data_IF_024049727769
#
_entry.id   IF_024049727769
#
_cell.length_a   1.000
_cell.length_b   1.000
_cell.length_c   1.000
_cell.angle_alpha   90.00
_cell.angle_beta   90.00
_cell.angle_gamma   90.00
#
_symmetry.space_group_name_H-M   'P 1'
#
loop_
_entity.id
_entity.type
_entity.pdbx_description
1 polymer ?
#
# COMPACT_ATOMS: atom_id res chain seq x y z
N UNK A 1 4.26 21.64 -30.80
CA UNK A 1 4.42 20.40 -30.34
C UNK A 1 5.83 19.97 -28.64
N UNK A 2 5.08 19.82 -27.56
CA UNK A 2 5.99 19.55 -26.62
C UNK A 2 6.59 18.51 -26.73
N UNK A 3 8.04 19.02 -25.66
CA UNK A 3 9.08 17.76 -25.53
C UNK A 3 8.89 16.42 -24.68
N UNK A 4 9.07 15.74 -24.89
CA UNK A 4 9.09 14.44 -23.63
C UNK A 4 10.16 14.46 -22.89
N UNK A 5 10.45 15.11 -21.44
CA UNK A 5 11.78 14.62 -21.22
C UNK A 5 11.64 13.32 -20.29
N UNK A 6 12.41 12.82 -19.91
CA UNK A 6 12.67 11.11 -19.31
C UNK A 6 13.44 11.23 -18.46
N UNK A 7 13.41 11.86 -17.38
CA UNK A 7 14.35 11.60 -16.28
C UNK A 7 14.26 10.61 -15.70
N UNK A 8 15.09 9.30 -16.10
CA UNK A 8 15.24 8.30 -15.04
C UNK A 8 15.70 7.77 -13.63
N UNK A 9 14.55 8.48 -12.45
CA UNK A 9 15.02 8.37 -11.31
C UNK A 9 15.44 7.19 -11.04
N UNK A 10 16.53 6.74 -10.45
CA UNK A 10 16.68 5.32 -9.47
C UNK A 10 15.96 4.97 -9.36
N UNK A 11 14.98 3.67 -9.41
CA UNK A 11 13.89 3.09 -9.34
C UNK A 11 14.37 2.03 -8.09
N UNK A 12 14.22 3.09 -6.57
CA UNK A 12 13.56 2.30 -5.83
C UNK A 12 12.83 1.82 -5.66
N UNK A 13 13.16 0.41 -5.02
CA UNK A 13 12.00 -0.63 -4.96
C UNK A 13 11.07 -0.10 -3.38
N UNK A 14 10.48 0.66 -3.48
CA UNK A 14 9.29 1.13 -1.94
C UNK A 14 9.50 -0.74 -1.48
N UNK A 15 9.77 0.03 0.23
CA UNK A 15 9.75 -1.37 0.98
C UNK A 15 8.80 -1.39 2.08
N UNK A 16 7.66 -0.18 1.92
CA UNK A 16 6.55 0.26 2.50
C UNK A 16 5.43 1.49 1.39
N UNK A 17 3.95 0.55 1.65
CA UNK A 17 3.23 1.73 1.29
C UNK A 17 2.81 2.96 2.21
N UNK A 18 2.41 2.94 3.44
CA UNK A 18 2.25 3.79 4.23
C UNK A 18 2.86 3.66 6.06
N UNK A 19 1.72 4.10 6.87
CA UNK A 19 2.07 3.96 8.55
C UNK A 19 0.38 4.55 8.86
N UNK A 20 0.08 3.62 9.80
CA UNK A 20 -0.86 4.83 10.51
C UNK A 20 -0.50 4.26 12.13
N UNK A 21 -0.99 4.90 13.19
CA UNK A 21 -1.31 4.80 14.66
C UNK A 21 -2.36 4.48 15.58
N UNK A 22 -2.55 3.75 16.26
CA UNK A 22 -3.48 3.44 16.88
C UNK A 22 -3.42 4.06 18.09
N UNK A 23 -5.10 3.93 19.12
CA UNK A 23 -5.10 4.61 20.21
C UNK A 23 -4.11 3.88 21.63
N UNK A 24 -3.18 3.06 21.36
CA UNK A 24 -2.74 2.28 22.37
C UNK A 24 -1.01 3.32 21.50
N UNK A 25 -0.84 4.01 20.75
CA UNK A 25 0.44 4.68 20.56
C UNK A 25 1.46 3.66 19.49
N UNK A 26 1.09 2.31 19.12
CA UNK A 26 1.74 1.46 18.34
C UNK A 26 1.45 2.04 16.79
N UNK A 27 2.50 1.67 16.05
CA UNK A 27 2.70 2.30 15.03
C UNK A 27 2.17 1.11 14.10
N UNK A 28 1.42 0.96 13.28
CA UNK A 28 1.19 -0.12 11.82
C UNK A 28 1.93 0.48 10.83
N UNK A 29 2.70 -0.67 10.03
CA UNK A 29 3.44 0.29 8.99
C UNK A 29 2.73 -1.02 7.63
N UNK A 30 2.20 -0.55 6.55
CA UNK A 30 2.30 -1.22 5.64
C UNK A 30 3.36 -1.76 4.78
N UNK A 31 3.94 -2.93 4.94
CA UNK A 31 5.24 -3.39 4.46
C UNK A 31 4.86 -4.20 3.26
N UNK A 32 5.98 -3.81 2.29
CA UNK A 32 6.09 -5.25 1.34
C UNK A 32 7.06 -6.04 1.56
N UNK A 33 6.59 -7.02 1.73
CA UNK A 33 7.69 -8.58 2.08
C UNK A 33 8.34 -8.99 0.82
N UNK A 34 7.71 -8.54 -0.26
CA UNK A 34 8.69 -8.87 -1.50
C UNK A 34 7.83 -7.47 -2.55
N UNK A 35 9.00 -7.43 -3.90
CA UNK A 35 8.54 -6.66 -4.49
C UNK A 35 7.41 -6.93 -5.60
N UNK A 36 6.32 -6.19 -5.93
CA UNK A 36 5.10 -6.86 -6.74
C UNK A 36 5.86 -7.31 -8.08
N UNK A 37 5.35 -7.91 -8.70
CA UNK A 37 5.98 -8.66 -9.99
C UNK A 37 4.93 -9.23 -11.20
N UNK A 38 5.42 -8.65 -12.09
CA UNK A 38 4.65 -9.39 -13.65
C UNK A 38 3.15 -8.69 -13.84
N UNK A 39 2.30 -9.35 -13.38
CA UNK A 39 0.84 -8.36 -13.57
C UNK A 39 0.51 -7.53 -12.19
N UNK A 40 1.09 -7.98 -10.85
CA UNK A 40 0.57 -7.38 -9.81
C UNK A 40 1.00 -5.98 -9.99
N UNK A 41 2.33 -5.61 -10.74
CA UNK A 41 2.73 -4.09 -11.08
C UNK A 41 1.75 -3.35 -11.66
N UNK A 42 0.89 -2.37 -11.72
CA UNK A 42 0.00 -1.37 -11.87
C UNK A 42 0.97 0.17 -12.07
N UNK A 43 0.47 0.40 -13.62
CA UNK A 43 1.87 1.60 -13.69
C UNK A 43 0.36 2.86 -14.37
N UNK A 44 0.77 3.81 -13.79
CA UNK A 44 -0.64 4.96 -14.08
C UNK A 44 0.33 6.12 -14.89
N UNK A 45 -0.37 6.59 -15.87
CA UNK A 45 0.22 7.56 -16.69
C UNK A 45 -1.15 8.81 -16.02
N UNK A 46 -0.52 9.92 -15.54
CA UNK A 46 -1.35 11.41 -15.46
C UNK A 46 -1.27 11.99 -16.73
N UNK A 47 -1.72 12.48 -17.30
CA UNK A 47 -1.58 13.81 -18.17
C UNK A 47 -2.29 14.76 -17.81
N UNK A 48 -1.76 15.98 -18.47
CA UNK A 48 -1.72 17.29 -17.82
C UNK A 48 -3.14 17.99 -17.56
N UNK A 49 -4.14 17.17 -18.69
CA UNK A 49 -5.22 17.38 -18.49
C UNK A 49 -6.13 16.64 -17.10
N UNK A 50 -5.53 16.00 -16.27
CA UNK A 50 -5.59 15.49 -15.17
C UNK A 50 -6.75 14.06 -15.63
N UNK A 51 -6.44 13.60 -16.47
CA UNK A 51 -6.56 12.06 -16.96
C UNK A 51 -5.77 11.09 -16.71
N UNK A 52 -6.27 10.49 -16.18
CA UNK A 52 -5.16 8.81 -15.50
C UNK A 52 -5.85 7.04 -16.07
N UNK A 53 -4.72 6.94 -16.71
CA UNK A 53 -4.58 5.72 -17.42
C UNK A 53 -4.38 4.87 -16.95
N UNK A 54 -4.21 4.06 -16.75
CA UNK A 54 -3.93 2.20 -16.32
C UNK A 54 -3.03 1.97 -17.82
N UNK A 55 -1.72 1.87 -17.67
CA UNK A 55 -0.63 1.25 -18.88
C UNK A 55 -0.10 0.17 -19.03
N UNK A 56 0.15 -0.50 -17.42
CA UNK A 56 0.49 -1.49 -17.40
C UNK A 56 -0.41 -2.62 -15.93
N UNK A 57 -0.62 -4.00 -16.07
CA UNK A 57 -1.13 -4.42 -14.72
C UNK A 57 -2.17 -5.00 -15.15
N UNK A 58 -2.51 -5.56 -13.69
CA UNK A 58 -4.26 -6.47 -13.80
C UNK A 58 -4.89 -5.86 -12.69
N UNK A 59 -5.79 -4.77 -13.06
CA UNK A 59 -6.56 -4.83 -12.51
C UNK A 59 -7.52 -5.81 -12.22
N UNK A 60 -7.83 -6.80 -12.49
CA UNK A 60 -9.18 -8.09 -12.24
C UNK A 60 -7.61 -9.12 -10.60
N UNK A 61 -6.77 -9.34 -11.12
CA UNK A 61 -6.11 -9.57 -9.60
C UNK A 61 -6.86 -9.32 -8.27
N UNK A 62 -6.88 -10.10 -7.03
CA UNK A 62 -7.60 -10.05 -5.93
C UNK A 62 -6.65 -10.37 -4.92
N UNK A 63 -5.97 -10.94 -5.26
CA UNK A 63 -5.04 -11.72 -4.44
C UNK A 63 -3.56 -11.43 -4.13
N UNK A 64 -2.73 -11.63 -3.67
CA UNK A 64 -1.13 -11.60 -3.40
C UNK A 64 -0.66 -11.45 -1.90
N UNK A 65 0.90 -12.40 -1.97
CA UNK A 65 0.91 -12.20 -0.62
C UNK A 65 2.55 -10.86 -0.29
N UNK A 66 2.11 -9.91 -1.54
CA UNK A 66 3.13 -9.08 -1.24
C UNK A 66 3.48 -8.41 0.25
N UNK A 67 2.67 -8.27 0.54
CA UNK A 67 2.07 -7.26 1.76
C UNK A 67 2.16 -7.70 2.78
N UNK A 68 2.85 -7.16 4.25
CA UNK A 68 2.29 -7.41 5.60
C UNK A 68 2.14 -6.04 6.29
N UNK A 69 1.75 -5.91 7.31
CA UNK A 69 1.32 -5.07 8.63
C UNK A 69 2.43 -5.29 9.81
N UNK A 70 3.59 -4.55 9.55
CA UNK A 70 4.47 -4.52 10.95
C UNK A 70 4.29 -3.32 12.09
N UNK A 71 3.65 -4.05 13.29
CA UNK A 71 3.47 -3.34 14.32
C UNK A 71 4.75 -2.68 15.54
N UNK A 72 4.55 -1.37 15.38
CA UNK A 72 5.14 -1.04 16.35
C UNK A 72 4.99 -0.57 17.54
N UNK A 73 5.57 -1.49 18.72
CA UNK A 73 5.21 0.01 20.02
C UNK A 73 5.46 1.44 19.69
N UNK A 74 5.53 1.57 21.40
CA UNK A 74 5.51 3.48 21.03
C UNK A 74 7.19 3.65 20.95
N UNK A 75 7.63 2.45 21.93
CA UNK A 75 9.08 3.01 21.72
C UNK A 75 10.59 2.62 20.46
N UNK A 76 9.15 2.06 19.29
CA UNK A 76 9.51 1.67 18.44
C UNK A 76 10.39 0.16 18.00
N UNK A 77 10.05 -0.24 18.97
CA UNK A 77 10.42 -2.13 19.20
C UNK A 77 9.36 -2.52 18.18
N UNK A 78 9.69 -3.45 17.38
CA UNK A 78 8.80 -4.52 16.59
C UNK A 78 8.46 -5.38 17.79
N UNK A 79 6.79 -5.43 17.51
CA UNK A 79 5.49 -6.14 18.56
C UNK A 79 5.34 -7.39 17.79
N UNK A 80 4.66 -7.25 16.31
CA UNK A 80 4.60 -8.62 15.76
C UNK A 80 4.24 -7.59 14.25
N UNK A 81 4.28 -9.07 13.35
CA UNK A 81 3.85 -9.23 12.04
C UNK A 81 2.92 -9.59 11.24
N UNK A 82 1.65 -9.51 10.68
CA UNK A 82 0.49 -10.39 10.35
C UNK A 82 0.73 -9.81 8.26
N UNK A 83 1.13 -11.52 8.10
CA UNK A 83 0.89 -11.09 6.69
C UNK A 83 -1.02 -11.06 5.86
N UNK A 84 -0.61 -10.18 4.97
CA UNK A 84 -1.97 -9.62 4.15
C UNK A 84 -1.94 -10.48 2.91
N UNK A 85 -3.19 -11.23 2.67
CA UNK A 85 -3.59 -11.70 1.57
C UNK A 85 -3.88 -11.32 -0.09
N UNK A 86 -4.18 -9.80 0.42
CA UNK A 86 -4.52 -8.88 -0.66
C UNK A 86 -3.88 -7.94 -1.21
N UNK A 87 -4.24 -7.01 -1.85
CA UNK A 87 -2.98 -5.82 -2.22
C UNK A 87 -3.60 -4.85 -1.41
N UNK A 88 -2.82 -3.67 -0.56
CA UNK A 88 -3.25 -2.44 -0.05
C UNK A 88 -1.66 -1.74 -0.21
N UNK A 89 -2.68 -0.19 -0.97
CA UNK A 89 -1.54 0.70 -1.03
C UNK A 89 -1.87 2.06 -0.09
N UNK A 90 -2.75 1.82 1.07
CA UNK A 90 -2.75 3.01 1.66
C UNK A 90 -3.13 2.23 3.43
N UNK A 91 -3.08 2.71 4.21
CA UNK A 91 -3.54 2.33 5.84
C UNK A 91 -3.68 3.82 6.04
N UNK A 92 -4.97 3.50 7.05
CA UNK A 92 -5.41 4.70 8.27
C UNK A 92 -6.10 3.84 9.02
N UNK A 93 -6.29 4.61 10.09
CA UNK A 93 -6.66 3.58 11.28
C UNK A 93 -7.75 4.88 12.06
N UNK A 94 -8.68 4.65 12.37
CA UNK A 94 -9.71 5.48 12.98
C UNK A 94 -10.50 5.13 14.19
N UNK A 95 -10.31 5.52 15.28
CA UNK A 95 -10.63 4.74 16.69
C UNK A 95 -9.67 3.36 16.46
N UNK A 96 -10.77 2.31 16.71
CA UNK A 96 -10.11 0.54 16.57
C UNK A 96 -10.67 0.11 15.50
N UNK A 97 -10.60 0.78 14.40
CA UNK A 97 -10.67 0.32 12.74
C UNK A 97 -9.93 0.95 11.98
N UNK A 98 -8.96 -0.10 11.57
CA UNK A 98 -8.02 -0.31 10.76
C UNK A 98 -8.50 -0.25 8.84
N UNK A 99 -8.32 0.75 7.88
CA UNK A 99 -8.72 0.65 6.85
C UNK A 99 -7.11 0.48 6.12
N UNK A 100 -7.86 -0.67 4.97
CA UNK A 100 -6.43 -0.87 4.19
C UNK A 100 -7.60 -0.64 2.60
N UNK A 101 -6.90 0.27 2.06
CA UNK A 101 -6.96 0.53 0.73
C UNK A 101 -6.37 -0.06 -1.00
N UNK A 102 -6.95 -0.63 -1.62
CA UNK A 102 -6.78 -0.86 -2.80
C UNK A 102 -6.81 -0.03 -3.80
N UNK A 103 -6.17 0.85 -4.26
CA UNK A 103 -6.58 1.85 -5.31
C UNK A 103 -6.73 1.77 -7.03
N UNK A 104 -6.06 0.59 -7.07
CA UNK A 104 -6.02 0.15 -8.34
C UNK A 104 -6.77 -0.69 -9.08
N UNK A 105 -7.40 -1.73 -8.22
CA UNK A 105 -8.30 -2.90 -8.62
C UNK A 105 -9.81 -3.03 -8.16
N UNK A 106 -10.46 -2.14 -8.33
CA UNK A 106 -11.66 -2.02 -8.37
C UNK A 106 -12.06 -0.89 -7.25
N UNK A 107 -10.88 -0.30 -5.84
CA UNK A 107 -11.47 0.45 -5.36
C UNK A 107 -11.49 -0.44 -3.99
N UNK A 108 -10.89 -1.21 -3.95
CA UNK A 108 -11.42 -1.92 -2.78
C UNK A 108 -10.84 -1.44 -0.78
N UNK A 109 -11.87 -1.65 -0.03
CA UNK A 109 -11.42 -1.15 1.19
C UNK A 109 -11.84 -2.49 1.48
N UNK A 110 -10.84 -2.59 2.88
CA UNK A 110 -10.81 -3.81 3.90
C UNK A 110 -10.92 -3.15 5.30
N UNK A 111 -11.75 -2.89 5.96
CA UNK A 111 -11.88 -3.39 7.55
C UNK A 111 -11.46 -4.12 8.59
N UNK A 112 -10.83 -3.71 9.11
CA UNK A 112 -10.37 -4.86 10.14
C UNK A 112 -10.61 -3.84 11.93
N UNK A 113 -10.90 -4.84 12.68
CA UNK A 113 -11.06 -4.21 13.99
C UNK A 113 -9.89 -4.73 14.66
N UNK A 114 -9.25 -3.39 14.99
CA UNK A 114 -8.23 -3.68 16.09
C UNK A 114 -8.36 -4.32 17.33
N UNK A 115 -8.09 -5.26 18.14
CA UNK A 115 -8.64 -6.05 19.32
C UNK A 115 -7.44 -5.48 19.93
N UNK A 116 -7.83 -4.49 21.39
CA UNK A 116 -6.52 -4.14 22.06
C UNK A 116 -6.59 -5.58 23.26
N UNK A 117 -5.60 -5.53 23.33
CA UNK A 117 -4.87 -6.22 24.87
C UNK A 117 -4.43 -4.99 25.87
#
# INVERSE_FOLDING_TARGET
MGRMVETTVAKLSPCSEGIAVDSQGRAWVLTLDRPLRGKEVIRVATFSNGRVLVTRGDTSLRFTDAYRLDIFSPQGQLVDTIKLTHFAEFIDIFGERMYLIDKYRGMQVYIYQILSR
#
